data_IF_500934657387
#
_entry.id   IF_500934657387
#
_cell.length_a   1.000
_cell.length_b   1.000
_cell.length_c   1.000
_cell.angle_alpha   90.00
_cell.angle_beta   90.00
_cell.angle_gamma   90.00
#
_symmetry.space_group_name_H-M   'P 1'
#
loop_
_entity.id
_entity.type
_entity.pdbx_description
1 polymer ?
#
# COMPACT_ATOMS: atom_id res chain seq x y z
N UNK A 1 -10.79 7.71 29.38
CA UNK A 1 -10.58 8.02 28.04
C UNK A 1 -11.31 7.58 26.94
N UNK A 2 -12.08 8.56 25.63
CA UNK A 2 -12.71 7.94 24.82
C UNK A 2 -11.84 7.23 23.89
N UNK A 3 -12.34 5.64 23.30
CA UNK A 3 -11.77 4.90 22.43
C UNK A 3 -12.54 5.21 21.03
N UNK A 4 -12.02 5.38 19.97
CA UNK A 4 -12.29 5.71 18.63
C UNK A 4 -13.23 4.23 18.07
N UNK A 5 -14.04 4.53 17.90
CA UNK A 5 -14.53 3.19 17.40
C UNK A 5 -14.68 3.55 15.83
N UNK A 6 -14.37 2.09 15.36
CA UNK A 6 -13.91 1.95 13.85
C UNK A 6 -14.56 2.06 12.94
N UNK A 7 -15.21 2.75 12.16
CA UNK A 7 -16.52 2.65 11.29
C UNK A 7 -16.52 1.68 10.24
N UNK A 8 -18.12 1.18 10.65
CA UNK A 8 -17.91 -0.22 9.85
C UNK A 8 -18.00 -0.17 8.51
N UNK A 9 -17.88 -1.24 7.46
CA UNK A 9 -18.39 -1.23 5.96
C UNK A 9 -19.42 -0.74 5.74
N UNK A 10 -20.95 -0.80 6.02
CA UNK A 10 -21.96 -0.05 6.31
C UNK A 10 -21.70 1.52 6.29
N UNK A 11 -21.32 1.83 7.07
CA UNK A 11 -21.15 3.08 7.73
C UNK A 11 -20.10 4.17 6.62
N UNK A 12 -18.94 3.30 6.04
CA UNK A 12 -18.23 3.87 5.29
C UNK A 12 -19.08 3.58 3.94
N UNK A 13 -19.58 2.93 3.62
CA UNK A 13 -20.71 3.39 2.82
C UNK A 13 -21.60 4.65 2.35
N UNK A 14 -22.20 4.27 3.21
CA UNK A 14 -23.05 5.77 4.21
C UNK A 14 -22.84 7.11 4.26
N UNK A 15 -20.82 6.88 4.69
CA UNK A 15 -20.52 8.09 5.08
C UNK A 15 -20.89 9.19 4.01
N UNK A 16 -21.56 10.45 4.18
CA UNK A 16 -22.01 11.65 3.11
C UNK A 16 -20.58 11.92 2.52
N UNK A 17 -20.66 12.00 1.23
CA UNK A 17 -19.67 12.23 0.50
C UNK A 17 -18.80 13.64 1.34
N UNK A 18 -17.57 14.02 0.90
CA UNK A 18 -16.96 15.04 1.79
C UNK A 18 -17.25 16.18 0.88
N UNK A 19 -17.50 17.47 1.56
CA UNK A 19 -17.69 18.67 0.65
C UNK A 19 -16.47 19.25 -0.10
N UNK A 20 -16.28 19.42 -1.36
CA UNK A 20 -15.23 20.13 -2.15
C UNK A 20 -14.12 20.23 -1.47
N UNK A 21 -14.12 20.99 -0.15
CA UNK A 21 -13.45 21.92 0.18
C UNK A 21 -12.69 20.48 1.46
N UNK A 22 -13.65 19.95 1.86
CA UNK A 22 -13.37 18.47 2.58
C UNK A 22 -11.91 17.91 1.91
N UNK A 23 -12.66 17.13 0.58
CA UNK A 23 -12.04 16.89 -0.19
C UNK A 23 -10.77 17.23 -0.77
N UNK A 24 -11.06 18.61 -1.27
CA UNK A 24 -9.39 19.83 -1.52
C UNK A 24 -8.68 19.39 -0.37
N UNK A 25 -8.74 19.41 0.86
CA UNK A 25 -7.93 19.54 2.45
C UNK A 25 -7.27 18.43 2.23
N UNK A 26 -8.36 16.85 2.44
CA UNK A 26 -7.70 16.06 2.30
C UNK A 26 -6.71 15.46 1.21
N UNK A 27 -7.01 15.89 0.05
CA UNK A 27 -6.27 15.55 -1.06
C UNK A 27 -4.91 16.32 -1.45
N UNK A 28 -4.80 17.67 -0.53
CA UNK A 28 -3.49 18.57 -0.12
C UNK A 28 -2.49 17.47 0.28
N UNK A 29 -1.60 17.50 0.17
CA UNK A 29 -0.61 17.03 0.50
C UNK A 29 0.91 17.08 1.33
N UNK A 30 1.49 16.53 2.33
CA UNK A 30 3.01 17.37 2.31
C UNK A 30 4.01 16.59 1.61
N UNK A 31 4.83 16.99 1.36
CA UNK A 31 6.45 16.61 0.89
C UNK A 31 7.17 16.66 2.14
N UNK A 32 7.81 15.79 1.88
CA UNK A 32 9.26 15.37 3.03
C UNK A 32 10.19 14.97 2.23
N UNK A 33 11.23 16.07 2.36
CA UNK A 33 12.71 16.01 1.24
C UNK A 33 14.10 15.13 1.95
N UNK A 34 14.87 14.84 1.43
CA UNK A 34 16.44 14.26 2.22
C UNK A 34 17.16 15.11 3.45
N UNK A 35 16.92 16.54 3.24
CA UNK A 35 17.43 17.18 4.20
C UNK A 35 16.29 17.89 5.24
N UNK A 36 14.93 17.14 5.28
CA UNK A 36 14.12 16.79 6.34
C UNK A 36 13.34 18.20 6.17
N UNK A 37 13.60 19.01 5.38
CA UNK A 37 12.03 19.95 5.22
C UNK A 37 11.11 19.51 4.98
N UNK A 38 9.74 20.10 5.01
CA UNK A 38 8.94 20.21 4.32
C UNK A 38 7.77 21.02 4.17
N UNK A 39 7.37 20.44 2.85
CA UNK A 39 5.98 21.46 1.99
C UNK A 39 4.79 21.13 1.74
N UNK A 40 3.74 21.85 2.13
CA UNK A 40 2.55 21.58 2.18
C UNK A 40 2.18 22.00 0.83
N UNK A 41 1.76 21.35 -0.04
CA UNK A 41 0.88 21.24 -1.35
C UNK A 41 -0.63 21.41 -1.20
N UNK A 42 -1.15 22.28 -1.43
CA UNK A 42 -2.21 22.51 -1.49
C UNK A 42 -3.42 22.08 -3.14
N UNK A 43 -4.17 21.11 -2.87
CA UNK A 43 -4.59 20.83 -4.02
C UNK A 43 -6.11 21.47 -4.32
N UNK A 44 -6.73 21.54 -5.88
CA UNK A 44 -7.46 22.07 -6.50
C UNK A 44 -8.69 20.89 -7.19
N UNK A 45 -9.55 20.49 -6.75
CA UNK A 45 -10.11 19.48 -7.56
C UNK A 45 -11.26 20.42 -8.71
N UNK A 46 -10.89 19.86 -9.94
CA UNK A 46 -12.05 20.11 -11.27
C UNK A 46 -12.80 18.81 -11.59
N UNK A 47 -14.33 19.22 -11.77
CA UNK A 47 -15.56 18.63 -12.74
C UNK A 47 -15.41 17.68 -11.61
N UNK A 48 -16.09 17.27 -10.24
CA UNK A 48 -16.27 16.24 -9.73
C UNK A 48 -18.26 16.55 -9.35
N UNK A 49 -19.01 15.91 -9.60
CA UNK A 49 -20.27 15.76 -9.34
C UNK A 49 -20.20 14.61 -7.99
N UNK A 50 -20.58 15.59 -6.77
CA UNK A 50 -20.90 14.63 -5.93
C UNK A 50 -22.95 14.89 -5.59
N UNK A 51 -23.37 13.53 -4.91
CA UNK A 51 -24.85 13.58 -4.31
C UNK A 51 -24.86 13.30 -2.83
N UNK A 52 -25.68 14.33 -2.78
CA UNK A 52 -25.76 14.24 -0.82
C UNK A 52 -26.76 13.39 -0.26
N UNK A 53 -27.02 13.41 0.98
CA UNK A 53 -28.07 12.99 1.80
C UNK A 53 -27.66 12.59 3.25
N UNK A 54 -28.88 12.80 4.00
CA UNK A 54 -28.39 12.88 5.86
C UNK A 54 -28.04 12.11 7.17
N UNK A 55 -27.97 12.49 8.06
CA UNK A 55 -26.86 12.02 9.04
C UNK A 55 -27.79 11.25 10.30
N UNK A 56 -27.52 9.85 10.49
CA UNK A 56 -27.75 9.69 11.85
C UNK A 56 -26.76 8.95 12.80
N UNK A 57 -26.74 9.12 14.24
CA UNK A 57 -25.13 8.56 14.89
C UNK A 57 -26.07 7.94 16.08
N UNK A 58 -25.59 6.48 16.40
CA UNK A 58 -25.68 5.68 17.95
C UNK A 58 -24.67 5.02 18.47
N UNK A 59 -24.45 4.27 19.15
CA UNK A 59 -23.42 3.67 20.31
C UNK A 59 -23.37 2.41 20.06
N UNK A 60 -22.06 1.56 20.23
CA UNK A 60 -22.02 0.08 21.06
C UNK A 60 -20.64 -0.51 21.09
N UNK A 61 -20.78 -1.23 22.49
CA UNK A 61 -19.03 -1.61 23.10
C UNK A 61 -18.25 -1.98 22.43
N UNK A 62 -16.92 -1.97 23.30
CA UNK A 62 -15.79 -2.58 22.88
C UNK A 62 -15.03 -4.10 23.05
N UNK A 63 -14.68 -4.77 22.20
CA UNK A 63 -14.00 -6.30 22.34
C UNK A 63 -12.56 -6.61 21.75
N UNK A 64 -11.60 -6.74 22.38
CA UNK A 64 -10.25 -7.51 22.33
C UNK A 64 -9.58 -8.06 21.31
N UNK A 65 -8.29 -7.62 20.79
CA UNK A 65 -7.95 -7.90 19.47
C UNK A 65 -7.00 -9.33 19.59
N UNK A 66 -7.28 -9.90 18.17
CA UNK A 66 -6.23 -11.16 17.43
C UNK A 66 -6.86 -11.79 16.58
N UNK A 67 -6.80 -12.07 14.95
CA UNK A 67 -5.17 -12.25 14.73
C UNK A 67 -5.33 -11.90 13.35
N UNK A 68 -4.29 -11.96 12.76
CA UNK A 68 -4.17 -11.24 11.25
C UNK A 68 -3.75 -12.38 10.38
N UNK A 69 -3.86 -13.99 10.45
CA UNK A 69 -3.89 -15.09 9.92
C UNK A 69 -5.44 -16.03 10.27
N UNK A 70 -5.73 -16.27 9.23
CA UNK A 70 -7.26 -16.73 9.36
C UNK A 70 -7.22 -18.35 8.96
N UNK A 71 -7.68 -19.04 9.92
CA UNK A 71 -7.45 -20.58 10.07
C UNK A 71 -5.92 -21.39 9.76
N UNK A 72 -5.64 -21.67 8.70
CA UNK A 72 -4.66 -22.52 8.04
C UNK A 72 -3.80 -21.72 7.26
N UNK A 73 -3.02 -20.87 7.70
CA UNK A 73 -2.27 -20.40 6.92
C UNK A 73 -1.63 -20.68 5.35
N UNK A 74 -2.16 -19.64 4.42
CA UNK A 74 -2.32 -20.05 2.93
C UNK A 74 -1.14 -19.57 2.47
N UNK A 75 0.18 -18.54 2.92
CA UNK A 75 0.69 -17.80 2.22
C UNK A 75 2.25 -18.55 1.78
N UNK A 76 2.32 -18.43 0.82
CA UNK A 76 3.34 -18.63 0.08
C UNK A 76 5.05 -18.42 -0.18
N UNK A 77 6.06 -18.83 0.05
CA UNK A 77 7.52 -18.34 0.36
C UNK A 77 8.12 -18.53 -0.60
N UNK A 78 8.28 -17.78 -1.57
CA UNK A 78 9.07 -18.08 -2.99
C UNK A 78 10.24 -18.22 -2.25
N UNK A 79 10.72 -19.39 -2.63
CA UNK A 79 12.24 -19.09 -2.24
C UNK A 79 13.27 -19.38 -3.67
N UNK A 80 12.10 -19.87 -4.75
CA UNK A 80 13.11 -20.26 -6.15
C UNK A 80 13.32 -18.68 -7.08
N UNK A 81 14.82 -18.95 -6.97
CA UNK A 81 15.49 -17.65 -7.73
C UNK A 81 15.28 -17.08 -8.57
N UNK A 82 14.43 -17.51 -9.73
CA UNK A 82 13.45 -17.57 -10.87
C UNK A 82 12.18 -16.73 -10.43
N UNK A 83 11.70 -16.74 -9.50
CA UNK A 83 10.41 -16.16 -9.38
C UNK A 83 11.06 -14.73 -8.64
N UNK A 84 11.94 -14.93 -7.60
CA UNK A 84 12.71 -14.15 -6.75
C UNK A 84 12.93 -13.13 -7.55
N UNK A 85 13.82 -12.91 -9.15
CA UNK A 85 14.09 -12.38 -9.80
C UNK A 85 13.45 -11.79 -10.70
N UNK A 86 12.14 -12.13 -11.23
CA UNK A 86 11.44 -11.61 -12.25
C UNK A 86 10.05 -11.56 -12.20
N UNK A 87 9.33 -10.75 -13.12
CA UNK A 87 8.07 -9.82 -12.82
C UNK A 87 6.79 -11.04 -12.56
N UNK A 88 5.96 -10.96 -11.87
CA UNK A 88 5.68 -9.87 -11.09
C UNK A 88 6.55 -9.85 -9.92
N UNK A 89 7.19 -10.58 -8.96
CA UNK A 89 7.34 -10.96 -7.77
C UNK A 89 9.15 -9.95 -7.39
N UNK A 90 9.49 -9.61 -8.24
CA UNK A 90 10.68 -8.47 -8.08
C UNK A 90 10.81 -7.23 -7.92
N UNK A 91 9.25 -6.96 -7.89
CA UNK A 91 8.63 -5.43 -8.35
C UNK A 91 8.28 -4.77 -6.42
N UNK A 92 8.08 -6.43 -5.63
CA UNK A 92 8.01 -6.28 -4.01
C UNK A 92 9.19 -5.60 -3.25
N UNK A 93 9.53 -4.93 -2.69
CA UNK A 93 10.21 -3.79 -2.18
C UNK A 93 10.11 -3.93 -0.35
N UNK A 94 11.09 -4.50 0.16
CA UNK A 94 11.36 -3.97 1.80
C UNK A 94 11.52 -2.27 2.18
N UNK A 95 10.86 -1.93 3.22
CA UNK A 95 11.11 -0.33 3.55
C UNK A 95 11.87 -0.74 4.79
N UNK A 96 13.34 -0.14 4.90
CA UNK A 96 14.01 -0.10 6.11
C UNK A 96 13.30 0.40 7.58
N UNK A 97 12.05 0.63 7.58
CA UNK A 97 10.79 0.75 8.86
C UNK A 97 10.76 -0.71 9.22
N UNK A 98 10.62 -1.49 8.17
CA UNK A 98 9.99 -3.07 8.24
C UNK A 98 8.69 -3.47 7.68
N UNK A 99 7.90 -2.05 6.86
CA UNK A 99 7.06 -2.78 6.12
C UNK A 99 7.74 -3.16 4.59
N UNK A 100 6.63 -3.16 3.29
CA UNK A 100 6.86 -3.60 2.40
C UNK A 100 6.41 -2.17 1.71
N UNK A 101 6.25 -2.81 0.11
CA UNK A 101 6.36 -1.86 -0.98
C UNK A 101 6.17 -1.95 -2.37
N UNK A 102 6.01 -1.34 -3.47
CA UNK A 102 5.73 -2.17 -4.86
C UNK A 102 6.42 -0.94 -5.52
N UNK A 103 7.35 -1.44 -6.62
CA UNK A 103 7.74 -0.88 -7.33
C UNK A 103 6.86 -0.02 -8.53
N UNK A 104 6.53 1.09 -8.72
CA UNK A 104 5.62 1.41 -9.99
C UNK A 104 6.08 2.21 -11.18
N UNK A 105 7.42 3.16 -10.91
CA UNK A 105 7.94 3.71 -11.25
C UNK A 105 9.09 3.28 -11.56
N UNK A 106 10.03 3.61 -12.69
CA UNK A 106 11.79 3.64 -12.60
C UNK A 106 12.33 4.14 -10.93
N UNK A 107 11.54 5.07 -10.44
CA UNK A 107 12.17 5.60 -9.34
C UNK A 107 10.64 5.90 -8.16
N UNK A 108 9.75 5.25 -8.21
CA UNK A 108 8.92 5.44 -7.55
C UNK A 108 8.49 3.96 -7.04
N UNK A 109 7.81 4.13 -5.46
CA UNK A 109 7.30 3.22 -4.47
C UNK A 109 6.33 3.45 -3.87
N UNK A 110 4.86 2.98 -4.06
CA UNK A 110 4.09 2.83 -3.28
C UNK A 110 3.59 2.39 -2.26
N UNK A 111 3.61 2.47 -1.21
CA UNK A 111 3.86 2.16 0.42
C UNK A 111 2.37 2.56 1.33
N UNK A 112 2.28 1.93 2.50
CA UNK A 112 1.10 2.90 3.31
C UNK A 112 1.63 3.72 4.03
N UNK A 113 0.60 4.75 4.51
CA UNK A 113 1.26 6.23 5.03
C UNK A 113 1.62 5.72 6.24
N UNK A 114 1.34 4.90 7.23
CA UNK A 114 1.59 4.82 8.68
C UNK A 114 2.79 4.33 8.40
N UNK A 115 3.69 3.34 7.10
CA UNK A 115 5.10 3.06 7.56
C UNK A 115 6.11 3.89 7.49
N UNK A 116 5.38 5.71 7.17
CA UNK A 116 6.66 6.35 7.02
C UNK A 116 6.21 7.79 8.38
N UNK A 117 4.75 7.61 8.55
CA UNK A 117 3.87 8.85 9.56
C UNK A 117 3.09 8.19 10.40
N UNK A 118 2.68 8.40 11.72
CA UNK A 118 2.26 8.07 12.60
C UNK A 118 0.69 8.45 12.48
N UNK A 119 0.38 9.51 12.10
CA UNK A 119 -1.03 9.95 11.39
C UNK A 119 -0.77 11.22 12.48
N UNK A 120 0.41 11.93 12.95
CA UNK A 120 0.78 12.73 14.15
C UNK A 120 2.05 13.68 13.50
N UNK A 121 2.90 12.13 13.48
CA UNK A 121 4.40 12.89 12.49
C UNK A 121 5.02 11.69 11.82
N UNK A 122 6.17 11.56 11.18
CA UNK A 122 7.02 11.13 10.60
C UNK A 122 7.79 10.19 11.55
N UNK A 123 7.76 8.99 11.58
CA UNK A 123 8.12 7.90 12.59
C UNK A 123 10.18 7.85 12.32
N UNK A 124 10.62 7.46 13.20
CA UNK A 124 11.73 7.52 13.88
C UNK A 124 12.72 6.53 12.46
N UNK A 125 13.61 7.66 11.74
CA UNK A 125 14.28 6.98 11.05
C UNK A 125 13.63 7.33 9.16
N UNK A 126 12.62 8.04 9.23
CA UNK A 126 12.29 8.67 7.60
C UNK A 126 13.01 9.27 7.14
N UNK A 127 13.91 10.15 8.02
CA UNK A 127 15.31 11.06 7.26
C UNK A 127 16.29 10.44 6.70
N UNK A 128 15.88 8.75 7.08
CA UNK A 128 17.32 7.83 6.21
C UNK A 128 16.26 6.74 5.73
N UNK A 129 15.01 7.12 5.40
CA UNK A 129 14.61 6.00 4.94
C UNK A 129 15.09 5.19 3.50
N UNK A 130 15.44 3.89 3.38
CA UNK A 130 15.80 3.18 2.61
C UNK A 130 14.74 2.05 2.43
N UNK A 131 14.96 1.90 0.80
CA UNK A 131 14.05 0.97 0.30
C UNK A 131 15.17 -0.12 -0.08
N UNK A 132 14.67 -0.92 0.05
CA UNK A 132 15.48 -2.55 -0.55
C UNK A 132 15.21 -3.33 -0.98
N UNK A 133 15.73 -3.27 -2.61
CA UNK A 133 15.05 -4.26 -3.97
C UNK A 133 15.65 -6.02 -3.62
N UNK A 134 15.22 -6.84 -3.51
CA UNK A 134 15.33 -8.08 -3.50
C UNK A 134 16.40 -8.03 -4.81
N UNK A 135 17.79 -8.97 -4.65
CA UNK A 135 18.79 -9.06 -5.44
C UNK A 135 19.63 -10.46 -5.04
N UNK A 136 19.83 -11.53 -6.09
CA UNK A 136 20.65 -12.72 -5.69
C UNK A 136 21.85 -12.33 -6.13
N UNK A 137 22.86 -12.72 -4.68
CA UNK A 137 24.46 -12.60 -4.94
C UNK A 137 24.82 -13.83 -5.82
N UNK A 138 24.99 -13.54 -7.10
CA UNK A 138 25.51 -14.57 -7.78
C UNK A 138 27.00 -14.68 -7.53
N UNK A 139 27.54 -15.66 -7.82
CA UNK A 139 29.33 -16.16 -8.04
C UNK A 139 29.82 -15.32 -8.83
N UNK A 140 30.71 -14.40 -8.16
CA UNK A 140 31.72 -13.15 -8.96
C UNK A 140 32.56 -12.58 -8.33
N UNK A 141 33.88 -13.31 -8.64
CA UNK A 141 35.33 -12.74 -8.97
C UNK A 141 35.90 -12.11 -8.02
N UNK A 142 35.61 -12.18 -6.80
CA UNK A 142 36.15 -10.68 -5.83
C UNK A 142 37.46 -11.67 -5.15
N UNK A 143 38.53 -10.97 -4.86
CA UNK A 143 39.77 -11.40 -4.59
C UNK A 143 39.56 -11.84 -3.06
N UNK A 144 39.40 -13.42 -2.74
CA UNK A 144 39.49 -13.74 -1.43
C UNK A 144 40.55 -12.78 -0.43
N UNK A 145 39.60 -12.05 0.68
CA UNK A 145 39.95 -11.83 1.83
C UNK A 145 39.87 -12.80 2.60
N UNK A 146 40.53 -13.52 3.23
CA UNK A 146 40.94 -14.08 4.14
C UNK A 146 40.22 -13.33 6.00
N UNK A 147 39.22 -14.34 6.22
CA UNK A 147 38.52 -13.39 7.39
C UNK A 147 36.86 -13.48 7.26
N UNK A 148 36.49 -13.21 6.54
CA UNK A 148 34.60 -13.36 6.30
C UNK A 148 34.52 -14.83 6.74
N UNK A 149 33.51 -15.17 7.86
CA UNK A 149 32.43 -16.40 7.78
C UNK A 149 31.93 -16.16 7.07
N UNK A 150 31.41 -17.76 6.58
CA UNK A 150 31.19 -17.73 5.08
C UNK A 150 29.16 -17.83 5.50
N UNK A 151 28.97 -16.37 5.14
CA UNK A 151 27.30 -16.39 4.71
C UNK A 151 27.13 -16.71 3.75
N UNK A 152 26.14 -18.33 4.21
CA UNK A 152 25.15 -18.94 3.46
C UNK A 152 25.24 -18.73 1.97
N UNK A 153 25.95 -19.55 1.33
CA UNK A 153 25.60 -19.10 -0.43
C UNK A 153 24.20 -18.39 -0.41
N UNK A 154 23.96 -18.43 -1.67
CA UNK A 154 22.82 -18.10 -2.83
C UNK A 154 21.26 -17.57 -1.75
N UNK A 155 21.93 -17.43 -0.67
CA UNK A 155 20.62 -16.40 -0.07
C UNK A 155 20.17 -14.89 -0.67
N UNK A 156 18.96 -14.71 -0.63
CA UNK A 156 18.97 -13.64 -1.68
C UNK A 156 19.26 -12.26 -0.68
N UNK A 157 19.43 -11.33 -0.90
CA UNK A 157 19.99 -9.54 0.16
C UNK A 157 19.32 -8.39 -0.97
N UNK A 158 19.45 -7.59 0.44
CA UNK A 158 18.42 -6.14 -0.24
C UNK A 158 19.98 -5.59 -1.20
N UNK A 159 19.30 -4.66 -2.04
CA UNK A 159 19.89 -3.39 -2.79
C UNK A 159 19.40 -2.30 -2.11
N UNK A 160 19.92 -1.77 -0.86
CA UNK A 160 19.28 -0.46 -0.70
C UNK A 160 19.65 0.62 -1.03
N UNK A 161 18.66 1.29 -1.25
CA UNK A 161 18.87 2.88 -2.43
C UNK A 161 18.00 3.74 -1.26
N UNK A 162 18.47 4.91 -0.90
CA UNK A 162 17.53 6.00 -0.59
C UNK A 162 16.62 6.79 -1.19
N UNK A 163 15.42 6.98 -0.35
CA UNK A 163 14.42 7.91 -0.14
C UNK A 163 15.06 9.18 -0.66
N UNK A 164 14.57 10.11 -1.72
CA UNK A 164 14.89 11.43 -2.18
C UNK A 164 13.67 12.20 -1.21
N UNK A 165 12.69 11.91 -1.96
CA UNK A 165 11.04 12.79 -1.00
C UNK A 165 10.34 11.76 -0.71
N UNK A 166 9.36 12.30 -0.22
CA UNK A 166 8.26 10.99 0.64
C UNK A 166 6.68 12.30 0.25
N UNK A 167 6.28 11.97 -0.42
CA UNK A 167 4.75 12.03 -0.60
C UNK A 167 3.45 11.86 0.38
N UNK A 168 2.93 12.15 1.26
CA UNK A 168 1.72 11.64 2.42
C UNK A 168 0.79 12.57 2.35
N UNK A 169 -0.53 11.99 1.79
CA UNK A 169 -1.75 13.05 1.71
C UNK A 169 -2.31 13.74 3.34
N UNK A 170 -2.72 14.73 3.64
CA UNK A 170 -3.03 15.33 4.27
C UNK A 170 -4.12 14.56 5.58
N UNK A 171 -5.24 13.96 4.64
CA UNK A 171 -5.72 12.89 5.14
C UNK A 171 -5.93 12.09 6.27
N UNK A 172 -3.83 11.80 5.71
CA UNK A 172 -3.55 10.77 6.56
C UNK A 172 -2.66 11.60 7.74
N UNK A 173 -2.10 12.89 7.39
CA UNK A 173 -1.71 13.68 8.34
C UNK A 173 -2.84 14.58 9.40
N UNK A 174 -3.86 14.24 9.24
CA UNK A 174 -4.51 15.24 10.04
C UNK A 174 -4.96 14.86 11.58
N UNK A 175 -4.45 13.11 11.66
CA UNK A 175 -4.08 12.89 12.97
C UNK A 175 -5.75 12.00 13.37
N UNK A 176 -6.98 12.24 12.49
CA UNK A 176 -7.69 11.84 12.93
C UNK A 176 -7.63 10.17 13.58
N UNK A 177 -8.24 9.91 15.04
CA UNK A 177 -8.23 8.84 15.35
C UNK A 177 -9.41 7.66 15.33
N UNK A 178 -9.40 7.29 13.66
CA UNK A 178 -10.48 7.39 13.07
C UNK A 178 -10.35 6.42 11.61
N UNK A 179 -11.63 5.71 10.94
CA UNK A 179 -11.08 5.37 9.60
C UNK A 179 -10.69 6.42 8.57
N UNK A 180 -11.73 7.13 8.98
CA UNK A 180 -11.11 8.45 7.92
C UNK A 180 -9.63 8.53 7.35
N UNK A 181 -9.08 8.35 8.49
CA UNK A 181 -7.38 8.08 8.16
C UNK A 181 -7.03 6.82 7.57
N UNK A 182 -7.50 5.49 7.64
CA UNK A 182 -7.20 4.17 6.64
C UNK A 182 -7.42 4.88 5.28
N UNK A 183 -8.32 5.20 4.89
CA UNK A 183 -8.67 5.60 3.33
C UNK A 183 -7.59 6.36 3.14
N UNK A 184 -7.20 7.05 3.86
CA UNK A 184 -5.50 7.88 3.44
C UNK A 184 -4.44 6.91 3.69
N UNK A 185 -4.13 5.83 3.84
CA UNK A 185 -2.97 5.09 3.97
C UNK A 185 -2.64 4.65 3.28
N UNK A 186 -1.81 5.65 2.56
CA UNK A 186 -0.94 5.19 1.00
C UNK A 186 0.01 6.18 0.81
N UNK A 187 1.24 6.44 0.90
CA UNK A 187 2.17 6.92 0.53
C UNK A 187 3.14 6.63 -0.50
N UNK A 188 3.61 7.87 -1.57
CA UNK A 188 4.61 7.66 -2.70
C UNK A 188 6.36 7.85 -1.53
N UNK A 189 6.57 7.00 -2.35
CA UNK A 189 8.54 7.38 -1.91
C UNK A 189 9.06 7.32 -3.27
N UNK A 190 9.73 8.69 -3.18
CA UNK A 190 10.92 8.91 -4.55
C UNK A 190 12.32 8.42 -4.35
N UNK A 191 13.03 7.27 -4.87
CA UNK A 191 13.99 7.01 -4.79
C UNK A 191 14.92 7.67 -5.29
N UNK A 192 16.05 8.01 -4.77
CA UNK A 192 17.44 8.49 -4.97
C UNK A 192 18.22 8.10 -6.37
N UNK A 193 17.91 7.01 -6.69
CA UNK A 193 18.44 6.45 -8.07
C UNK A 193 17.22 5.90 -8.49
N UNK A 194 17.18 6.13 -9.87
CA UNK A 194 16.35 5.04 -10.90
C UNK A 194 17.04 3.54 -10.58
N UNK A 195 15.66 2.59 -10.22
CA UNK A 195 16.43 1.22 -10.53
C UNK A 195 16.32 0.73 -12.33
N UNK A 196 16.77 -0.64 -12.48
CA UNK A 196 17.17 -1.43 -13.85
C UNK A 196 15.79 -2.40 -13.87
N UNK A 197 14.97 -2.47 -12.67
CA UNK A 197 13.89 -3.56 -13.17
C UNK A 197 12.28 -3.27 -13.55
N UNK A 198 12.08 -3.93 -14.13
CA UNK A 198 10.44 -3.60 -14.46
C UNK A 198 9.71 -3.24 -13.38
N UNK A 199 8.44 -2.54 -13.80
CA UNK A 199 7.28 -2.30 -12.21
C UNK A 199 6.24 -2.59 -12.41
N UNK A 200 5.24 -2.62 -12.12
CA UNK A 200 3.74 -2.94 -12.38
C UNK A 200 3.04 -1.47 -12.70
N UNK A 201 2.07 -0.85 -13.46
CA UNK A 201 1.50 -0.58 -13.94
C UNK A 201 -0.03 -0.48 -13.12
N UNK A 202 -0.06 1.29 -12.61
CA UNK A 202 -1.17 1.38 -11.28
C UNK A 202 -2.54 1.60 -12.59
N UNK A 203 -3.41 1.38 -11.79
CA UNK A 203 -4.76 1.06 -12.32
C UNK A 203 -6.35 1.87 -11.28
N UNK A 204 -7.08 1.89 -11.62
CA UNK A 204 -8.16 1.90 -11.04
C UNK A 204 -8.59 0.81 -10.12
N UNK A 205 -9.34 0.42 -8.99
CA UNK A 205 -9.63 -0.21 -8.59
C UNK A 205 -11.09 -0.36 -9.34
N UNK A 206 -11.61 -1.56 -9.76
CA UNK A 206 -12.91 -2.35 -10.15
C UNK A 206 -13.64 -2.11 -8.69
N UNK A 207 -14.87 -2.26 -8.75
CA UNK A 207 -15.89 -2.83 -8.30
C UNK A 207 -15.58 -4.58 -7.70
N UNK A 208 -16.37 -5.13 -6.75
CA UNK A 208 -16.05 -6.38 -6.57
C UNK A 208 -17.10 -7.19 -7.68
N UNK A 209 -18.10 -6.89 -8.14
CA UNK A 209 -18.72 -7.16 -9.53
C UNK A 209 -18.05 -7.27 -10.87
N UNK A 210 -16.92 -6.59 -10.28
CA UNK A 210 -15.81 -6.51 -11.35
C UNK A 210 -14.53 -7.28 -11.65
N UNK A 211 -14.69 -8.11 -10.43
CA UNK A 211 -12.89 -8.28 -9.80
C UNK A 211 -13.16 -9.65 -10.75
N UNK A 212 -11.77 -10.23 -11.76
CA UNK A 212 -11.76 -11.42 -12.21
C UNK A 212 -12.27 -12.82 -10.94
N UNK A 213 -13.17 -13.33 -10.99
CA UNK A 213 -13.07 -14.23 -10.12
C UNK A 213 -13.46 -14.00 -8.74
N UNK A 214 -13.76 -12.44 -8.39
CA UNK A 214 -13.52 -11.74 -7.11
C UNK A 214 -11.87 -11.76 -6.59
N UNK A 215 -11.01 -12.71 -6.97
CA UNK A 215 -9.74 -12.74 -6.53
C UNK A 215 -8.90 -11.23 -7.16
N UNK A 216 -8.09 -11.33 -5.37
CA UNK A 216 -6.78 -10.56 -5.36
C UNK A 216 -5.38 -11.16 -5.32
N UNK A 217 -4.11 -10.37 -5.63
CA UNK A 217 -2.99 -11.14 -5.02
C UNK A 217 -1.98 -10.28 -4.77
N UNK A 218 -1.17 -10.40 -3.78
CA UNK A 218 -0.25 -9.10 -3.27
C UNK A 218 1.19 -10.44 -3.16
N UNK A 219 2.30 -9.96 -2.98
CA UNK A 219 3.50 -9.90 -2.11
C UNK A 219 4.16 -8.79 -1.51
N UNK A 220 4.83 -9.74 -0.41
CA UNK A 220 5.58 -8.58 0.66
C UNK A 220 6.59 -9.48 1.71
N UNK A 221 6.84 -9.09 2.34
CA UNK A 221 7.68 -9.36 3.38
C UNK A 221 7.52 -9.24 4.59
N UNK A 222 6.80 -10.04 5.09
CA UNK A 222 5.84 -10.63 6.50
C UNK A 222 7.11 -10.62 7.62
N UNK A 223 6.27 -10.29 9.15
CA UNK A 223 7.55 -10.01 10.11
C UNK A 223 8.08 -11.54 10.73
N UNK A 224 7.29 -12.42 10.40
CA UNK A 224 7.64 -13.72 10.97
C UNK A 224 8.55 -14.82 10.03
N UNK A 225 8.66 -14.43 8.82
CA UNK A 225 9.01 -14.68 7.38
C UNK A 225 10.40 -14.09 7.03
N UNK A 226 11.03 -14.50 8.34
CA UNK A 226 12.84 -13.00 7.76
C UNK A 226 13.16 -13.24 6.45
N UNK A 227 13.13 -11.98 5.94
CA UNK A 227 13.77 -11.62 4.87
C UNK A 227 13.44 -12.50 3.32
N UNK A 228 12.05 -13.50 4.03
CA UNK A 228 11.77 -13.96 2.64
C UNK A 228 10.28 -13.48 1.87
N UNK A 229 10.73 -13.21 0.37
CA UNK A 229 9.28 -12.71 -0.57
C UNK A 229 8.14 -13.94 -0.10
N UNK A 230 7.10 -13.15 0.05
CA UNK A 230 5.99 -14.35 0.42
C UNK A 230 4.62 -13.65 -0.53
N UNK A 231 4.09 -15.04 -1.04
CA UNK A 231 3.15 -14.41 -2.31
C UNK A 231 1.73 -14.93 -1.55
N UNK A 232 0.88 -14.34 -1.70
CA UNK A 232 -0.51 -14.81 -1.53
C UNK A 232 -1.72 -14.24 -2.19
N UNK A 233 -2.74 -14.97 -2.52
CA UNK A 233 -4.14 -14.77 -3.07
C UNK A 233 -5.30 -15.01 -2.53
N UNK A 234 -6.57 -14.35 -2.72
CA UNK A 234 -7.43 -14.87 -1.52
C UNK A 234 -9.04 -13.92 -2.52
N UNK A 235 -9.95 -14.06 -2.09
CA UNK A 235 -11.18 -13.80 -2.64
C UNK A 235 -11.45 -11.98 -1.91
N UNK A 236 -11.89 -11.52 -2.55
CA UNK A 236 -12.56 -9.87 -1.75
C UNK A 236 -13.62 -10.47 -0.99
N UNK A 237 -14.34 -10.18 -0.13
CA UNK A 237 -15.40 -9.99 0.76
C UNK A 237 -16.38 -9.32 0.90
N UNK A 238 -16.15 -7.57 0.76
CA UNK A 238 -16.61 -6.67 0.50
C UNK A 238 -15.44 -5.13 0.00
N UNK A 239 -16.34 -3.92 -0.49
CA UNK A 239 -15.72 -3.10 -0.20
C UNK A 239 -16.09 -1.99 -0.43
N UNK A 240 -15.81 -1.03 0.56
CA UNK A 240 -16.41 0.61 0.76
C UNK A 240 -15.52 1.17 -0.30
N UNK A 241 -16.15 2.76 -0.71
CA UNK A 241 -15.64 3.62 -1.19
C UNK A 241 -13.67 3.33 -1.62
N UNK A 242 -13.64 3.78 -0.48
CA UNK A 242 -11.88 3.41 -0.14
C UNK A 242 -10.87 2.22 -0.14
N UNK A 243 -12.11 1.18 0.60
CA UNK A 243 -11.25 0.05 1.03
C UNK A 243 -11.80 -1.02 0.29
N UNK A 244 -10.57 -2.16 0.59
CA UNK A 244 -11.51 -3.68 0.33
C UNK A 244 -11.46 -4.19 1.44
N UNK A 245 -12.27 -5.31 1.91
CA UNK A 245 -12.15 -6.18 2.95
C UNK A 245 -11.75 -7.75 2.73
N UNK A 246 -10.94 -8.44 3.15
CA UNK A 246 -10.52 -9.31 2.46
C UNK A 246 -9.89 -10.49 3.77
N UNK A 247 -9.38 -11.55 3.44
CA UNK A 247 -8.83 -12.64 4.20
C UNK A 247 -7.72 -13.03 3.99
N UNK A 248 -7.21 -12.61 2.75
CA UNK A 248 -5.57 -12.82 2.57
C UNK A 248 -5.22 -12.83 3.76
N UNK A 249 -4.38 -13.95 4.08
CA UNK A 249 -3.31 -14.19 5.44
C UNK A 249 -1.87 -12.89 5.30
N UNK A 250 -1.91 -12.10 6.29
CA UNK A 250 -1.31 -11.47 6.08
C UNK A 250 -0.04 -11.15 7.54
N UNK A 251 0.80 -11.00 7.39
CA UNK A 251 1.92 -9.94 8.97
C UNK A 251 1.66 -8.63 8.62
N UNK A 252 2.30 -8.27 10.05
CA UNK A 252 2.55 -6.64 9.88
C UNK A 252 3.68 -6.24 9.18
N UNK A 253 4.94 -7.04 8.50
CA UNK A 253 5.69 -6.53 7.83
C UNK A 253 5.23 -6.46 5.97
N UNK A 254 4.18 -7.26 6.17
CA UNK A 254 3.81 -7.06 4.30
C UNK A 254 2.54 -5.76 4.54
N UNK A 255 2.28 -4.71 5.32
CA UNK A 255 2.01 -3.99 5.36
C UNK A 255 2.55 -2.75 4.31
N UNK A 256 1.87 -2.01 3.28
CA UNK A 256 2.36 -0.98 2.42
C UNK A 256 2.69 -2.16 0.61
N UNK A 257 2.36 -3.20 0.94
CA UNK A 257 2.28 -4.18 -0.30
C UNK A 257 1.41 -3.43 -0.91
N UNK A 258 1.70 -3.74 -2.43
CA UNK A 258 0.80 -3.51 -3.20
C UNK A 258 -0.24 -4.57 -3.86
N UNK A 259 -1.34 -4.23 -3.41
CA UNK A 259 -2.54 -5.68 -4.36
C UNK A 259 -3.22 -5.44 -5.80
N UNK A 260 -2.79 -6.17 -6.42
CA UNK A 260 -2.63 -6.10 -7.84
C UNK A 260 -3.83 -7.35 -8.56
N UNK A 261 -4.53 -6.92 -10.12
CA UNK A 261 -4.97 -8.10 -10.48
C UNK A 261 -4.32 -8.34 -11.60
N UNK A 262 -5.05 -9.64 -12.23
CA UNK A 262 -4.58 -10.45 -13.60
C UNK A 262 -5.36 -10.11 -14.69
N UNK A 263 -5.63 -8.72 -15.50
CA UNK A 263 -5.90 -7.97 -16.33
C UNK A 263 -5.30 -9.05 -17.45
N UNK A 264 -6.66 -9.50 -18.50
CA UNK A 264 -6.63 -9.41 -20.16
C UNK A 264 -6.81 -8.18 -20.67
N UNK A 265 -5.93 -7.97 -21.54
CA UNK A 265 -5.91 -6.91 -22.36
C UNK A 265 -6.82 -7.60 -23.44
N UNK A 266 -7.83 -6.05 -23.19
CA UNK A 266 -8.80 -6.20 -24.75
C UNK A 266 -7.64 -6.51 -25.96
N UNK A 267 -8.25 -7.30 -26.92
CA UNK A 267 -7.76 -7.42 -28.12
C UNK A 267 -6.20 -8.01 -28.75
N UNK A 268 -5.66 -8.53 -27.20
CA UNK A 268 -4.24 -9.05 -27.56
C UNK A 268 -4.40 -10.44 -26.33
N UNK A 269 -3.39 -11.41 -26.74
CA UNK A 269 -3.55 -12.87 -25.88
C UNK A 269 -2.34 -12.34 -24.93
N UNK A 270 -2.68 -11.13 -24.45
CA UNK A 270 -1.61 -10.56 -23.40
C UNK A 270 -2.28 -10.40 -22.15
N UNK A 271 -1.64 -10.79 -21.03
CA UNK A 271 -2.19 -10.42 -19.28
C UNK A 271 -1.22 -9.28 -18.88
N UNK A 272 -2.00 -8.17 -18.48
CA UNK A 272 -1.24 -7.33 -17.93
C UNK A 272 -1.19 -7.36 -16.22
N UNK A 273 -0.52 -6.62 -15.28
CA UNK A 273 -1.37 -6.68 -13.91
C UNK A 273 -1.02 -4.66 -13.46
N UNK A 274 -2.10 -4.67 -12.73
CA UNK A 274 -2.05 -3.61 -12.45
C UNK A 274 -2.17 -3.69 -11.06
N UNK A 275 -1.45 -2.69 -10.05
CA UNK A 275 -1.52 -2.30 -9.10
C UNK A 275 -3.17 -1.59 -8.53
N UNK A 276 -4.23 -1.92 -8.26
CA UNK A 276 -5.36 -1.60 -7.56
C UNK A 276 -5.81 -0.62 -6.06
N UNK A 277 -4.70 -1.32 -4.85
CA UNK A 277 -5.00 -1.23 -3.85
C UNK A 277 -3.57 -1.52 -3.26
N UNK A 278 -3.65 -0.47 -2.09
CA UNK A 278 -2.41 -1.06 -0.76
C UNK A 278 -2.96 -1.92 0.09
N UNK A 279 -1.85 -2.67 0.69
CA UNK A 279 -2.25 -3.30 1.83
C UNK A 279 -2.04 -2.55 2.96
N UNK A 280 -3.09 -2.02 3.63
CA UNK A 280 -3.00 -1.20 4.95
C UNK A 280 -2.88 -2.39 6.26
N UNK A 281 -3.57 -2.82 6.33
CA UNK A 281 -3.47 -4.10 7.48
C UNK A 281 -4.48 -4.66 8.34
N UNK A 282 -4.82 -5.43 9.16
CA UNK A 282 -5.74 -5.93 9.72
C UNK A 282 -6.62 -4.89 10.72
N UNK A 283 -7.93 -4.44 10.65
CA UNK A 283 -8.53 -4.23 11.22
C UNK A 283 -9.89 -4.61 11.98
N UNK A 284 -10.74 -4.35 12.62
CA UNK A 284 -11.84 -4.64 13.16
C UNK A 284 -13.13 -4.08 13.18
N UNK A 285 -14.21 -4.05 12.59
CA UNK A 285 -15.04 -3.69 11.55
C UNK A 285 -16.29 -4.05 12.07
N UNK A 286 -16.88 -2.80 12.10
CA UNK A 286 -18.51 -3.55 12.67
C UNK A 286 -19.48 -3.54 11.52
N UNK A 287 -19.90 -4.68 11.76
CA UNK A 287 -21.10 -5.39 10.54
C UNK A 287 -22.42 -5.50 10.83
N UNK A 288 -23.77 -4.70 10.70
CA UNK A 288 -24.77 -4.51 11.41
C UNK A 288 -24.81 -5.28 12.77
N UNK A 289 -23.80 -4.12 13.79
CA UNK A 289 -23.56 -3.85 15.07
C UNK A 289 -22.42 -5.28 15.65
N UNK A 290 -22.24 -5.93 14.66
CA UNK A 290 -21.09 -7.11 14.78
C UNK A 290 -19.86 -7.09 14.93
N UNK A 291 -18.86 -6.93 15.67
CA UNK A 291 -17.72 -6.73 15.43
C UNK A 291 -17.45 -7.94 14.49
N UNK A 292 -16.36 -7.57 13.26
CA UNK A 292 -15.76 -8.73 12.59
C UNK A 292 -14.49 -8.27 12.27
N UNK A 293 -13.15 -9.21 12.19
CA UNK A 293 -11.87 -8.89 11.80
C UNK A 293 -11.69 -8.97 10.45
N UNK A 294 -11.04 -8.19 9.41
CA UNK A 294 -10.70 -7.92 8.17
C UNK A 294 -9.14 -7.72 7.96
N UNK A 295 -8.46 -8.31 7.11
CA UNK A 295 -7.58 -7.38 6.71
C UNK A 295 -7.55 -6.44 5.43
N UNK A 296 -7.43 -5.28 5.19
CA UNK A 296 -7.86 -4.34 4.49
C UNK A 296 -6.83 -3.64 3.72
N UNK A 297 -7.50 -3.45 2.37
CA UNK A 297 -6.43 -2.96 1.68
C UNK A 297 -7.15 -1.44 1.14
N UNK A 298 -6.16 -0.35 0.87
CA UNK A 298 -6.20 0.71 0.21
C UNK A 298 -6.83 0.50 -1.30
N UNK A 299 -8.11 1.20 -1.73
CA UNK A 299 -8.16 1.33 -2.64
C UNK A 299 -7.58 2.59 -3.53
N UNK A 300 -7.13 2.27 -4.89
CA UNK A 300 -6.50 3.22 -5.87
C UNK A 300 -8.22 3.80 -6.47
N UNK A 301 -8.67 4.85 -6.02
CA UNK A 301 -9.98 5.28 -6.53
C UNK A 301 -9.20 6.36 -7.46
N UNK A 302 -10.46 6.86 -8.60
CA UNK A 302 -9.92 7.94 -9.36
C UNK A 302 -9.07 8.82 -8.94
N UNK A 303 -9.60 9.70 -7.72
CA UNK A 303 -8.96 10.94 -7.43
C UNK A 303 -7.50 10.08 -6.60
N UNK A 304 -7.49 9.39 -5.84
CA UNK A 304 -5.98 8.78 -5.60
C UNK A 304 -5.35 8.48 -6.91
N UNK A 305 -5.76 8.37 -7.84
CA UNK A 305 -4.97 7.75 -9.60
C UNK A 305 -4.30 8.85 -9.74
N UNK A 306 -5.08 9.84 -9.58
CA UNK A 306 -5.00 11.20 -10.18
C UNK A 306 -3.63 11.81 -9.53
N UNK A 307 -3.71 11.81 -7.88
CA UNK A 307 -2.77 12.32 -6.84
C UNK A 307 -1.58 11.58 -7.27
N UNK A 308 -1.92 10.45 -7.53
CA UNK A 308 -0.33 9.43 -7.20
C UNK A 308 0.31 9.70 -8.97
N UNK A 309 -0.25 9.71 -10.04
CA UNK A 309 0.06 10.16 -11.18
C UNK A 309 0.91 11.39 -10.61
N UNK A 310 0.12 12.52 -10.34
CA UNK A 310 0.96 13.85 -10.51
C UNK A 310 2.00 13.75 -9.65
N UNK A 311 2.22 12.70 -8.35
CA UNK A 311 3.17 12.99 -7.63
C UNK A 311 4.34 12.21 -9.07
N UNK A 312 4.36 11.22 -9.28
CA UNK A 312 5.45 10.54 -10.48
C UNK A 312 5.52 11.07 -11.60
N UNK A 313 4.50 12.18 -12.07
CA UNK A 313 5.16 12.79 -13.25
C UNK A 313 5.89 14.60 -12.75
N UNK A 314 5.28 14.72 -11.79
CA UNK A 314 5.42 16.00 -11.30
C UNK A 314 4.12 17.68 -12.54
N UNK A 315 2.87 16.71 -13.07
CA UNK A 315 2.40 17.40 -13.36
C UNK A 315 1.01 16.37 -13.71
N UNK A 316 -0.04 16.87 -14.16
CA UNK A 316 -1.12 15.84 -14.65
C UNK A 316 -1.91 15.96 -16.07
N UNK A 317 -0.79 15.95 -17.04
CA UNK A 317 -1.36 16.01 -18.41
C UNK A 317 -1.35 14.19 -18.77
N UNK A 318 -1.27 13.43 -18.28
CA UNK A 318 -1.15 12.01 -18.27
C UNK A 318 -1.95 11.29 -17.27
N UNK A 319 -2.52 12.20 -16.33
CA UNK A 319 -3.03 11.38 -15.27
C UNK A 319 -4.90 11.19 -15.14
N UNK A 320 -5.39 11.20 -16.57
CA UNK A 320 -6.72 11.24 -17.02
C UNK A 320 -7.08 10.02 -17.00
N UNK A 321 -6.43 8.93 -17.44
CA UNK A 321 -6.65 7.53 -18.01
C UNK A 321 -5.73 6.41 -17.32
N UNK A 322 -6.65 5.47 -16.34
CA UNK A 322 -6.56 4.65 -15.29
C UNK A 322 -6.53 3.18 -15.85
#
# INVERSE_FOLDING_TARGET
>A
MVLSRVCGIECQKELPAPSLSDLEDSLSYETVFENGTRTLTRVKVQDVVLEPTQNISRKGASVRRKRQVYGTDSRFSILDKKFLTNFPFNTAVKLSTGCSGILISPSHVLTAAHCVHDGKDYIKGSKKLRVGLLKMRNKGGGKKRRGSKRVAEGRPSFQWTRVKNTHIPKGWARGGKGDVALDYDYALLELKRAHKKKYMELGISPTIKKLPGGMIHFSGFDHDRADQLVYRFCSVSDESNDLLYQYCDAESGSTGSGVYLRLKEPDKKNWKRKIIAVYSGHQWVDVHGVQKDYNVAVRITPLKYAQICLWIHGDNANCTYG
#
